data_IF_966580791102
#
_entry.id   IF_966580791102
#
_cell.length_a   1.000
_cell.length_b   1.000
_cell.length_c   1.000
_cell.angle_alpha   90.00
_cell.angle_beta   90.00
_cell.angle_gamma   90.00
#
_symmetry.space_group_name_H-M   'P 1'
#
loop_
_entity.id
_entity.type
_entity.pdbx_description
1 polymer ?
#
# COMPACT_ATOMS: atom_id res chain seq x y z
N UNK A 1 -4.04 -27.54 13.96
CA UNK A 1 -3.02 -26.56 14.59
C UNK A 1 -2.19 -25.35 13.48
N UNK A 2 -1.53 -25.72 12.85
CA UNK A 2 -1.26 -25.06 11.67
C UNK A 2 -2.49 -24.09 10.63
N UNK A 3 -3.23 -24.45 10.50
CA UNK A 3 -4.54 -23.93 9.94
C UNK A 3 -4.51 -22.64 10.27
N UNK A 4 -5.13 -22.93 11.65
CA UNK A 4 -5.54 -21.68 12.64
C UNK A 4 -5.09 -20.77 13.15
N UNK A 5 -3.60 -20.57 13.08
CA UNK A 5 -2.77 -20.06 13.38
C UNK A 5 -2.64 -19.24 11.81
N UNK A 6 -2.54 -19.94 10.77
CA UNK A 6 -2.44 -18.91 9.98
C UNK A 6 -3.41 -18.43 9.44
N UNK A 7 -4.60 -18.39 9.65
CA UNK A 7 -6.05 -17.79 9.40
C UNK A 7 -6.05 -16.60 10.25
N UNK A 8 -5.48 -16.89 11.77
CA UNK A 8 -5.45 -15.54 12.49
C UNK A 8 -4.54 -14.60 11.88
N UNK A 9 -3.25 -15.23 11.37
CA UNK A 9 -2.38 -14.14 10.62
C UNK A 9 -2.74 -13.53 9.87
N UNK A 10 -3.96 -14.22 8.74
CA UNK A 10 -3.94 -13.69 7.63
C UNK A 10 -5.31 -12.73 7.75
N UNK A 11 -6.06 -13.03 9.21
CA UNK A 11 -7.25 -11.88 9.53
C UNK A 11 -6.53 -10.47 10.28
N UNK A 12 -5.92 -11.11 10.91
CA UNK A 12 -5.05 -9.72 11.37
C UNK A 12 -3.87 -8.75 10.91
N UNK A 13 -3.42 -9.44 9.33
CA UNK A 13 -2.54 -8.66 8.90
C UNK A 13 -3.42 -8.06 7.81
N UNK A 14 -5.15 -8.73 7.23
CA UNK A 14 -5.63 -8.52 6.56
C UNK A 14 -6.56 -7.05 7.50
N UNK A 15 -6.23 -7.31 8.04
CA UNK A 15 -7.07 -6.12 9.06
C UNK A 15 -6.62 -4.66 9.00
N UNK A 16 -5.56 -4.93 9.95
CA UNK A 16 -4.19 -3.85 9.80
C UNK A 16 -4.09 -3.39 7.79
N UNK A 17 -3.81 -4.41 6.97
CA UNK A 17 -3.99 -3.15 5.48
C UNK A 17 -5.35 -2.81 5.39
N UNK A 18 -6.36 -2.83 5.54
CA UNK A 18 -7.81 -2.11 5.28
C UNK A 18 -7.43 -1.39 5.92
N UNK A 19 -7.41 -1.39 7.66
CA UNK A 19 -7.61 0.26 8.67
C UNK A 19 -6.55 0.98 8.25
N UNK A 20 -4.99 0.50 7.84
CA UNK A 20 -4.27 1.64 7.35
C UNK A 20 -4.18 2.33 6.06
N UNK A 21 -4.53 1.89 5.46
CA UNK A 21 -5.00 2.19 3.88
C UNK A 21 -6.13 3.22 3.81
N UNK A 22 -7.18 2.52 4.61
CA UNK A 22 -8.62 3.34 4.73
C UNK A 22 -8.22 4.79 5.64
N UNK A 23 -7.42 4.46 6.87
CA UNK A 23 -7.14 6.07 7.53
C UNK A 23 -6.19 6.77 6.44
N UNK A 24 -5.31 6.51 5.89
CA UNK A 24 -4.18 7.07 4.56
C UNK A 24 -5.29 7.94 3.60
N UNK A 25 -6.27 6.98 3.05
CA UNK A 25 -7.02 7.55 1.98
C UNK A 25 -7.79 8.55 2.62
N UNK A 26 -8.86 8.31 3.84
CA UNK A 26 -9.17 9.40 4.31
C UNK A 26 -8.88 11.29 4.74
N UNK A 27 -7.26 10.72 5.04
CA UNK A 27 -6.20 12.08 5.41
C UNK A 27 -6.02 12.56 4.20
N UNK A 28 -5.79 11.99 2.65
CA UNK A 28 -5.29 12.48 1.52
C UNK A 28 -6.25 12.91 0.94
N UNK A 29 -7.52 12.28 0.74
CA UNK A 29 -8.58 12.90 0.42
C UNK A 29 -9.29 14.31 1.02
N UNK A 30 -9.41 14.56 2.44
CA UNK A 30 -9.11 15.81 3.25
C UNK A 30 -8.34 16.85 2.76
N UNK A 31 -7.21 15.98 2.62
CA UNK A 31 -5.76 17.14 2.33
C UNK A 31 -5.75 17.49 0.28
N UNK A 32 -6.71 16.43 -0.23
CA UNK A 32 -6.67 17.06 -1.64
C UNK A 32 -7.53 18.00 -1.89
N UNK A 33 -9.18 17.75 -1.20
CA UNK A 33 -9.98 18.83 -0.95
C UNK A 33 -9.25 20.16 -0.46
N UNK A 34 -8.10 20.38 0.70
CA UNK A 34 -8.25 21.81 1.33
C UNK A 34 -7.02 21.96 0.28
N UNK A 35 -6.21 21.25 -0.60
CA UNK A 35 -4.85 22.00 -1.35
C UNK A 35 -5.01 21.83 -2.71
N UNK A 36 -5.68 20.80 -2.86
CA UNK A 36 -5.70 21.22 -4.11
C UNK A 36 -4.79 20.47 -5.21
N UNK A 37 -3.81 19.45 -4.71
CA UNK A 37 -2.32 19.05 -5.16
C UNK A 37 -2.55 17.45 -5.82
N UNK A 38 -2.71 17.60 -7.12
CA UNK A 38 -2.90 16.66 -8.32
C UNK A 38 -2.30 15.29 -7.86
N UNK A 39 -0.92 15.29 -7.39
CA UNK A 39 -0.24 13.98 -7.42
C UNK A 39 -0.34 13.49 -5.76
N UNK A 40 -0.92 13.57 -5.40
CA UNK A 40 -1.65 12.83 -4.29
C UNK A 40 -3.46 12.03 -4.60
N UNK A 41 -3.69 12.54 -5.20
CA UNK A 41 -4.20 11.41 -6.40
C UNK A 41 -3.83 9.96 -6.84
N UNK A 42 -2.46 9.75 -7.20
CA UNK A 42 -2.17 8.65 -7.54
C UNK A 42 -1.71 8.05 -6.25
N UNK A 43 -0.88 8.48 -5.09
CA UNK A 43 -0.71 8.06 -3.84
C UNK A 43 -2.80 7.58 -3.21
N UNK A 44 -3.54 8.45 -3.03
CA UNK A 44 -4.65 7.97 -2.48
C UNK A 44 -5.67 6.65 -3.71
N UNK A 45 -4.76 6.29 -5.05
CA UNK A 45 -5.33 5.82 -5.71
C UNK A 45 -4.86 4.33 -5.69
N UNK A 46 -3.22 3.78 -4.67
CA UNK A 46 -2.36 3.43 -4.30
C UNK A 46 -3.12 2.48 -2.73
N UNK A 47 -3.42 3.58 -2.02
CA UNK A 47 -4.32 3.36 -0.79
C UNK A 47 -5.75 2.03 -1.09
N UNK A 48 -6.29 2.89 -1.98
CA UNK A 48 -7.54 2.41 -2.05
C UNK A 48 -7.24 0.77 -2.92
N UNK A 49 -6.42 0.71 -3.67
CA UNK A 49 -6.16 -0.58 -4.16
C UNK A 49 -5.37 -1.39 -3.19
N UNK A 50 -5.03 -0.79 -2.13
CA UNK A 50 -4.02 -2.05 -1.02
C UNK A 50 -5.47 -2.08 -0.08
N UNK A 51 -6.26 -1.52 0.16
CA UNK A 51 -7.64 -1.19 1.00
C UNK A 51 -8.37 -2.63 0.86
N UNK A 52 -8.42 -2.88 -1.25
CA UNK A 52 -8.99 -3.38 -1.51
C UNK A 52 -8.42 -5.07 -1.51
N UNK A 53 -7.30 -5.28 -1.45
CA UNK A 53 -6.36 -6.44 -1.27
C UNK A 53 -6.74 -6.65 0.18
N UNK A 54 -6.29 -5.98 1.07
CA UNK A 54 -6.46 -6.41 2.28
C UNK A 54 -8.09 -7.24 2.37
N UNK A 55 -9.19 -6.06 1.68
CA UNK A 55 -10.53 -6.86 1.67
C UNK A 55 -9.71 -8.03 1.03
N UNK A 56 -10.14 -8.36 -0.14
CA UNK A 56 -9.93 -10.12 -1.18
C UNK A 56 -9.22 -10.82 0.35
N UNK A 57 -8.60 -10.68 0.86
CA UNK A 57 -7.05 -11.80 1.32
C UNK A 57 -8.23 -12.04 2.54
N UNK A 58 -9.11 -11.12 3.11
CA UNK A 58 -10.16 -11.31 3.93
C UNK A 58 -11.07 -13.02 3.96
N UNK A 59 -11.15 -12.95 2.17
CA UNK A 59 -11.90 -13.91 2.32
C UNK A 59 -11.08 -15.08 1.92
N UNK A 60 -9.73 -15.50 1.63
CA UNK A 60 -8.88 -16.07 2.23
C UNK A 60 -8.67 -16.54 3.82
N UNK A 61 -8.54 -15.80 4.91
CA UNK A 61 -8.40 -15.94 6.26
C UNK A 61 -9.80 -16.71 6.66
N UNK A 62 -10.97 -16.59 5.85
CA UNK A 62 -12.13 -17.27 6.67
C UNK A 62 -11.75 -18.77 6.36
N UNK A 63 -11.70 -18.95 5.22
CA UNK A 63 -11.07 -20.30 4.79
C UNK A 63 -10.54 -21.18 5.55
N UNK A 64 -9.24 -20.70 6.27
CA UNK A 64 -8.97 -21.44 7.38
C UNK A 64 -9.10 -21.43 8.57
N UNK A 65 -10.19 -20.55 8.57
CA UNK A 65 -10.53 -20.29 10.25
C UNK A 65 -12.02 -21.38 10.31
N UNK A 66 -12.68 -21.30 9.20
CA UNK A 66 -13.85 -21.97 8.98
C UNK A 66 -13.50 -23.35 8.24
N UNK A 67 -14.89 -24.63 9.17
CA UNK A 67 -14.41 -25.97 8.24
C UNK A 67 -14.91 -25.98 7.23
N UNK A 68 -14.54 -27.03 6.86
CA UNK A 68 -14.64 -27.06 5.24
C UNK A 68 -16.12 -26.81 4.33
N UNK A 69 -15.94 -25.73 3.68
CA UNK A 69 -16.77 -25.78 2.90
C UNK A 69 -16.95 -26.68 1.46
N UNK A 70 -17.68 -27.20 0.62
CA UNK A 70 -17.42 -27.23 -0.65
C UNK A 70 -17.87 -25.85 -1.70
N UNK A 71 -17.13 -25.15 -1.91
CA UNK A 71 -16.64 -24.29 -2.39
C UNK A 71 -16.79 -24.65 -4.08
N UNK A 72 -17.91 -23.92 -5.24
CA UNK A 72 -18.16 -24.07 -6.20
C UNK A 72 -16.68 -23.60 -7.07
N UNK A 73 -16.63 -24.41 -8.05
CA UNK A 73 -15.33 -23.97 -8.63
C UNK A 73 -15.39 -22.95 -9.33
N UNK A 74 -16.43 -21.98 -9.54
CA UNK A 74 -16.97 -20.66 -10.22
C UNK A 74 -16.87 -19.95 -8.75
N UNK A 75 -16.72 -20.39 -7.67
CA UNK A 75 -16.54 -19.47 -6.66
C UNK A 75 -15.21 -19.18 -6.44
N UNK A 76 -14.31 -19.93 -6.35
CA UNK A 76 -12.87 -20.34 -5.85
C UNK A 76 -12.20 -19.40 -7.21
N UNK A 77 -12.84 -19.63 -8.60
CA UNK A 77 -12.04 -18.73 -9.56
C UNK A 77 -12.52 -17.49 -9.83
N UNK A 78 -13.77 -16.61 -9.53
CA UNK A 78 -14.10 -15.53 -8.86
C UNK A 78 -13.08 -14.88 -7.69
N UNK A 79 -13.30 -15.25 -6.76
CA UNK A 79 -12.36 -15.15 -5.87
C UNK A 79 -11.51 -14.77 -6.18
N UNK A 80 -9.98 -15.57 -6.64
CA UNK A 80 -8.83 -15.28 -7.28
C UNK A 80 -8.92 -14.72 -8.09
N UNK A 81 -10.01 -14.27 -8.78
CA UNK A 81 -10.13 -13.06 -10.07
C UNK A 81 -9.68 -11.58 -9.18
N UNK A 82 -10.61 -11.65 -8.35
CA UNK A 82 -10.91 -10.88 -7.32
C UNK A 82 -9.37 -10.43 -6.48
N UNK A 83 -8.54 -11.40 -5.93
CA UNK A 83 -7.42 -11.30 -5.23
C UNK A 83 -5.94 -10.78 -6.10
N UNK A 84 -6.16 -11.60 -7.52
CA UNK A 84 -5.10 -11.08 -8.76
C UNK A 84 -5.71 -9.65 -8.93
N UNK A 85 -7.09 -9.08 -9.55
CA UNK A 85 -7.05 -7.89 -10.18
C UNK A 85 -6.74 -6.78 -9.00
N UNK A 86 -6.80 -6.87 -7.64
CA UNK A 86 -6.52 -6.25 -6.60
C UNK A 86 -5.00 -6.22 -6.77
N UNK A 87 -4.51 -7.14 -6.15
CA UNK A 87 -2.70 -7.10 -6.06
C UNK A 87 -2.30 -6.42 -7.56
N UNK A 88 -2.92 -6.65 -9.05
CA UNK A 88 -2.04 -5.89 -9.91
C UNK A 88 -2.59 -4.42 -9.87
N UNK A 89 -3.82 -3.62 -9.24
CA UNK A 89 -3.77 -2.69 -9.45
C UNK A 89 -3.19 -1.88 -8.39
N UNK A 90 -2.59 -2.42 -7.26
CA UNK A 90 -1.76 -2.41 -6.32
C UNK A 90 -0.47 -1.69 -7.23
N UNK A 91 -0.02 -2.55 -7.47
CA UNK A 91 1.14 -2.90 -8.41
C UNK A 91 1.42 -1.66 -9.56
N UNK A 92 0.43 -1.73 -10.00
CA UNK A 92 0.29 -0.69 -11.02
C UNK A 92 0.48 0.96 -10.26
N UNK A 93 -0.14 0.67 -9.51
CA UNK A 93 -0.61 2.25 -8.46
C UNK A 93 1.28 2.39 -8.15
N UNK A 94 1.22 1.30 -7.48
CA UNK A 94 3.19 1.41 -7.40
C UNK A 94 4.01 2.43 -8.69
N UNK A 95 3.86 1.40 -9.38
CA UNK A 95 4.73 2.06 -10.22
C UNK A 95 3.86 3.43 -11.15
N UNK A 96 2.71 3.78 -11.26
CA UNK A 96 2.41 4.74 -11.28
C UNK A 96 2.15 6.15 -10.45
N UNK A 97 2.92 6.09 -9.11
CA UNK A 97 3.48 6.99 -8.20
C UNK A 97 4.70 7.15 -8.62
N UNK A 98 5.60 5.60 -8.66
CA UNK A 98 6.91 6.07 -9.04
C UNK A 98 7.55 6.48 -10.56
N UNK A 99 6.22 6.78 -11.22
CA UNK A 99 6.45 7.70 -12.72
C UNK A 99 6.37 8.74 -12.66
N UNK A 100 5.14 9.29 -11.65
CA UNK A 100 5.08 10.45 -11.46
C UNK A 100 5.70 11.43 -10.40
N UNK A 101 6.40 10.84 -9.21
CA UNK A 101 7.34 11.34 -8.73
C UNK A 101 8.47 11.59 -9.67
N UNK A 102 9.09 10.90 -10.68
CA UNK A 102 10.20 10.58 -11.59
C UNK A 102 9.78 11.69 -12.32
N UNK A 103 8.81 11.82 -12.99
CA UNK A 103 8.47 13.15 -14.10
C UNK A 103 8.53 14.68 -13.35
N UNK A 104 8.20 14.61 -11.72
CA UNK A 104 7.51 15.83 -10.99
C UNK A 104 9.63 16.35 -10.98
N UNK A 105 10.20 15.67 -10.73
CA UNK A 105 11.86 15.59 -10.30
C UNK A 105 12.25 16.00 -11.60
N UNK A 106 12.41 15.28 -12.63
CA UNK A 106 13.09 15.38 -14.07
C UNK A 106 13.10 16.21 -14.43
N UNK A 107 11.56 16.51 -14.83
CA UNK A 107 10.90 17.81 -15.76
C UNK A 107 9.82 18.64 -15.08
N UNK A 108 9.83 19.33 -13.71
CA UNK A 108 9.31 20.08 -13.60
C UNK A 108 8.15 20.97 -14.11
N UNK A 109 8.86 21.51 -14.92
CA UNK A 109 7.74 22.22 -16.03
C UNK A 109 6.95 21.72 -16.47
N UNK A 110 7.32 20.89 -17.19
CA UNK A 110 6.79 19.90 -18.07
C UNK A 110 5.32 19.35 -17.43
N UNK A 111 6.02 18.71 -16.36
CA UNK A 111 4.97 18.22 -14.81
C UNK A 111 4.08 18.94 -14.88
N UNK A 112 3.78 20.37 -14.79
CA UNK A 112 2.50 21.17 -14.52
C UNK A 112 1.63 20.53 -15.75
N UNK A 113 2.17 20.75 -17.10
CA UNK A 113 1.17 20.51 -18.21
C UNK A 113 0.60 19.00 -18.33
N UNK A 114 1.23 18.21 -17.72
CA UNK A 114 1.44 16.60 -18.07
C UNK A 114 0.63 16.66 -17.23
N UNK A 115 0.80 17.03 -16.06
CA UNK A 115 -0.46 16.08 -14.71
C UNK A 115 -1.93 16.90 -14.49
N UNK A 116 -2.95 16.92 -15.43
CA UNK A 116 -3.86 17.53 -15.63
C UNK A 116 -5.28 16.51 -14.81
N UNK A 117 -5.87 17.12 -14.05
CA UNK A 117 -7.37 16.36 -13.96
C UNK A 117 -7.84 15.38 -14.72
N UNK A 118 -8.10 15.71 -16.02
CA UNK A 118 -8.90 14.46 -16.50
C UNK A 118 -7.55 13.58 -17.17
N UNK A 119 -6.65 14.00 -17.53
CA UNK A 119 -5.12 12.88 -17.89
C UNK A 119 -5.39 11.74 -16.48
N UNK A 120 -5.23 12.50 -15.47
CA UNK A 120 -5.00 11.64 -13.84
C UNK A 120 -5.99 10.59 -14.45
N UNK A 121 -7.26 11.42 -14.36
CA UNK A 121 -8.68 10.70 -14.36
C UNK A 121 -8.78 9.72 -15.28
N UNK A 122 -8.32 9.50 -16.46
CA UNK A 122 -8.21 8.47 -18.12
C UNK A 122 -7.28 7.73 -17.38
N UNK A 123 -5.87 8.20 -16.84
CA UNK A 123 -4.86 7.16 -16.40
C UNK A 123 -5.60 6.16 -15.26
N UNK A 124 -6.02 6.69 -14.15
CA UNK A 124 -6.73 5.86 -13.13
C UNK A 124 -7.44 4.79 -13.45
N UNK A 125 -8.21 5.38 -14.13
CA UNK A 125 -9.76 4.47 -14.89
C UNK A 125 -8.75 3.56 -15.62
N UNK A 126 -7.78 3.72 -16.64
CA UNK A 126 -7.34 2.90 -17.38
C UNK A 126 -6.53 1.34 -16.69
N UNK A 127 -5.95 2.18 -15.76
CA UNK A 127 -5.28 0.94 -14.65
C UNK A 127 -6.30 0.56 -13.85
N UNK A 128 -7.42 0.42 -13.79
CA UNK A 128 -8.25 -0.38 -12.99
C UNK A 128 -8.86 -1.65 -14.19
N UNK A 129 -9.57 -0.83 -15.26
CA UNK A 129 -9.32 -1.49 -16.34
C UNK A 129 -8.67 -2.46 -16.97
N UNK A 130 -6.95 -2.56 -16.40
CA UNK A 130 -6.19 -3.29 -17.13
C UNK A 130 -5.56 -4.17 -16.03
N UNK A 131 -6.33 -3.94 -14.64
CA UNK A 131 -6.06 -4.82 -13.60
C UNK A 131 -7.28 -6.10 -13.60
N UNK A 132 -8.38 -5.23 -13.73
CA UNK A 132 -9.76 -6.14 -13.88
C UNK A 132 -9.14 -7.15 -14.84
N UNK A 133 -9.10 -6.95 -16.37
CA UNK A 133 -8.37 -7.55 -17.34
C UNK A 133 -7.91 -8.61 -17.16
N UNK A 134 -6.17 -8.26 -16.65
CA UNK A 134 -5.29 -9.12 -16.06
C UNK A 134 -6.02 -10.22 -14.87
N UNK A 135 -6.34 -9.73 -13.87
CA UNK A 135 -7.16 -10.32 -12.95
C UNK A 135 -8.58 -11.88 -12.75
N UNK A 136 -9.53 -10.93 -14.09
CA UNK A 136 -10.96 -11.74 -14.70
C UNK A 136 -10.65 -12.70 -15.94
N UNK A 137 -9.21 -12.60 -16.40
CA UNK A 137 -9.14 -13.28 -17.94
C UNK A 137 -9.37 -14.81 -17.27
N UNK A 138 -8.83 -15.70 -16.05
CA UNK A 138 -9.79 -17.19 -16.42
C UNK A 138 -11.18 -17.14 -16.17
N UNK A 139 -11.87 -15.96 -15.74
CA UNK A 139 -12.87 -16.11 -15.45
C UNK A 139 -13.92 -16.37 -16.66
N UNK A 140 -13.74 -15.70 -17.69
CA UNK A 140 -14.05 -15.73 -19.19
C UNK A 140 -13.49 -16.80 -20.21
N UNK A 141 -12.23 -16.83 -19.58
CA UNK A 141 -11.49 -18.55 -20.31
C UNK A 141 -11.35 -19.22 -19.64
N UNK A 142 -12.19 -20.50 -19.65
CA UNK A 142 -12.38 -21.67 -19.07
C UNK A 142 -10.83 -22.68 -18.86
N UNK A 143 -10.05 -22.52 -20.16
CA UNK A 143 -8.78 -23.09 -21.05
C UNK A 143 -7.92 -22.64 -20.25
N UNK A 144 -7.52 -21.66 -19.38
CA UNK A 144 -6.65 -21.10 -18.09
C UNK A 144 -7.25 -22.15 -16.32
N UNK A 145 -8.05 -22.65 -16.16
CA UNK A 145 -8.88 -23.23 -15.35
C UNK A 145 -8.25 -24.62 -15.19
N UNK A 146 -8.02 -24.89 -14.10
CA UNK A 146 -8.07 -26.28 -14.06
C UNK A 146 -9.01 -26.85 -13.04
N UNK A 147 -9.82 -28.01 -13.82
CA UNK A 147 -10.79 -28.31 -12.39
C UNK A 147 -9.75 -29.03 -11.07
N UNK A 148 -10.01 -28.44 -10.05
CA UNK A 148 -9.74 -29.05 -8.89
C UNK A 148 -11.18 -29.41 -7.97
N UNK A 149 -10.85 -31.09 -7.67
CA UNK A 149 -11.87 -31.10 -6.81
C UNK A 149 -11.62 -31.37 -4.90
N UNK A 150 -10.64 -29.90 -4.93
CA UNK A 150 -9.87 -30.01 -3.62
C UNK A 150 -11.28 -29.02 -3.24
N UNK A 151 -11.62 -29.22 -1.50
CA UNK A 151 -12.38 -28.24 -0.84
C UNK A 151 -12.12 -27.05 -0.28
N UNK A 152 -10.97 -26.75 -1.02
CA UNK A 152 -9.45 -25.61 -0.75
C UNK A 152 -9.36 -24.57 -2.08
N UNK A 153 -9.86 -23.48 -1.74
CA UNK A 153 -9.45 -22.59 -3.52
C UNK A 153 -7.41 -22.19 -3.07
N UNK A 154 -6.97 -23.20 -3.94
CA UNK A 154 -5.42 -22.54 -4.27
C UNK A 154 -5.84 -21.98 -5.25
N UNK A 155 -4.30 -20.80 -5.37
CA UNK A 155 -4.12 -20.01 -6.60
C UNK A 155 -3.43 -21.27 -7.38
N UNK A 156 -2.44 -22.02 -7.16
CA UNK A 156 -1.30 -23.24 -8.14
C UNK A 156 -2.57 -24.29 -8.61
N UNK A 157 -3.38 -24.53 -8.05
CA UNK A 157 -4.50 -25.72 -7.95
C UNK A 157 -5.30 -24.84 -9.01
N UNK A 158 -6.02 -23.77 -9.12
CA UNK A 158 -7.36 -23.54 -10.01
C UNK A 158 -6.61 -22.81 -11.56
N UNK A 159 -5.30 -22.55 -11.80
CA UNK A 159 -4.83 -22.07 -12.84
C UNK A 159 -3.97 -23.27 -13.40
N UNK A 160 -4.08 -23.31 -14.86
CA UNK A 160 -2.72 -23.52 -15.57
C UNK A 160 -1.60 -23.10 -15.32
N UNK A 161 -0.40 -24.11 -15.28
CA UNK A 161 1.08 -23.41 -14.80
C UNK A 161 1.56 -23.03 -15.82
N UNK A 162 1.02 -22.64 -17.38
CA UNK A 162 1.01 -21.96 -18.54
C UNK A 162 0.65 -20.93 -18.37
N UNK A 163 -0.29 -20.73 -18.39
CA UNK A 163 -1.17 -19.21 -17.98
C UNK A 163 -0.19 -18.59 -16.45
N UNK A 164 -0.02 -19.37 -15.42
CA UNK A 164 0.58 -18.56 -14.89
C UNK A 164 1.75 -17.97 -15.11
N UNK A 165 2.89 -19.47 -15.70
CA UNK A 165 4.03 -18.36 -16.24
C UNK A 165 3.76 -17.10 -17.09
N UNK A 166 2.81 -17.06 -17.98
CA UNK A 166 2.73 -16.27 -18.94
C UNK A 166 2.84 -14.92 -18.11
N UNK A 167 1.66 -14.83 -17.17
CA UNK A 167 1.61 -13.39 -16.69
C UNK A 167 2.34 -12.87 -15.73
N UNK A 168 3.09 -14.32 -15.52
CA UNK A 168 4.34 -13.58 -14.28
C UNK A 168 5.84 -12.96 -15.59
N UNK A 169 5.59 -13.47 -16.62
CA UNK A 169 6.84 -13.04 -17.63
C UNK A 169 6.06 -11.44 -18.19
N UNK A 170 4.65 -11.52 -18.36
CA UNK A 170 4.14 -10.15 -19.14
C UNK A 170 3.84 -9.32 -17.99
N UNK A 171 3.83 -9.89 -16.97
CA UNK A 171 3.41 -8.94 -15.46
C UNK A 171 4.59 -8.55 -14.89
N UNK A 172 5.30 -9.09 -13.99
CA UNK A 172 5.93 -9.05 -12.84
C UNK A 172 7.36 -8.70 -13.63
N UNK A 173 8.14 -9.75 -14.29
CA UNK A 173 9.24 -9.03 -14.79
C UNK A 173 9.30 -7.44 -15.84
N UNK A 174 8.79 -7.15 -16.78
CA UNK A 174 8.23 -5.93 -16.93
C UNK A 174 8.09 -4.67 -16.23
N UNK A 175 7.48 -5.43 -14.83
CA UNK A 175 7.31 -3.92 -13.86
C UNK A 175 9.10 -4.30 -12.60
N UNK A 176 9.06 -5.11 -12.25
CA UNK A 176 10.54 -5.40 -12.21
C UNK A 176 11.37 -4.70 -12.86
N UNK A 177 11.52 -4.55 -13.94
CA UNK A 177 12.75 -4.12 -14.86
C UNK A 177 12.78 -2.62 -14.56
N UNK A 178 11.31 -2.15 -15.11
CA UNK A 178 11.03 -0.91 -14.76
C UNK A 178 11.30 -0.36 -13.34
N UNK A 179 10.73 -0.75 -12.44
CA UNK A 179 11.40 -0.61 -10.87
C UNK A 179 12.84 -0.59 -10.47
N UNK A 180 13.44 -1.63 -11.03
CA UNK A 180 15.00 -1.30 -11.60
C UNK A 180 15.35 -0.02 -11.92
N UNK A 181 14.90 -0.11 -13.29
CA UNK A 181 15.59 1.46 -13.47
C UNK A 181 14.94 2.61 -13.19
N UNK A 182 13.53 2.80 -12.98
CA UNK A 182 13.47 4.01 -11.80
C UNK A 182 14.24 4.12 -10.63
N UNK A 183 15.21 2.82 -9.83
CA UNK A 183 15.34 2.94 -8.77
C UNK A 183 17.13 3.46 -8.96
N UNK A 184 17.70 3.16 -10.01
CA UNK A 184 18.95 3.80 -10.62
C UNK A 184 19.04 4.88 -10.64
N UNK A 185 18.04 5.32 -11.54
CA UNK A 185 18.17 6.46 -11.90
C UNK A 185 18.14 7.42 -11.07
N UNK A 186 16.83 6.83 -9.81
CA UNK A 186 16.94 7.36 -8.62
C UNK A 186 18.06 7.92 -7.81
N UNK A 187 19.40 6.97 -7.79
CA UNK A 187 19.91 7.04 -6.90
C UNK A 187 20.80 7.51 -7.81
N UNK A 188 20.73 7.99 -9.27
CA UNK A 188 21.70 8.72 -9.93
C UNK A 188 21.55 10.12 -10.11
N UNK A 189 20.11 10.11 -9.86
CA UNK A 189 19.85 11.98 -8.93
C UNK A 189 20.23 12.17 -7.92
N UNK A 190 20.66 11.39 -6.83
CA UNK A 190 20.61 11.85 -5.76
C UNK A 190 22.02 11.77 -5.74
N UNK A 191 23.20 11.18 -5.44
CA UNK A 191 24.30 11.21 -6.03
C UNK A 191 25.20 12.55 -6.54
N UNK A 192 24.11 12.78 -7.90
CA UNK A 192 24.89 14.20 -8.47
C UNK A 192 24.16 15.34 -8.09
N UNK A 193 22.98 15.29 -6.99
CA UNK A 193 22.93 16.39 -6.38
C UNK A 193 23.73 15.98 -4.90
N UNK A 194 24.28 14.99 -4.42
CA UNK A 194 24.85 15.31 -3.01
C UNK A 194 26.59 15.98 -3.82
N UNK A 195 26.90 15.55 -5.09
CA UNK A 195 28.01 15.81 -5.31
C UNK A 195 27.96 17.46 -5.38
N UNK A 196 26.80 17.67 -6.11
CA UNK A 196 26.82 19.55 -6.32
C UNK A 196 26.73 20.05 -5.01
N UNK A 197 26.19 19.89 -3.90
CA UNK A 197 25.90 20.18 -2.28
C UNK A 197 27.55 20.08 -1.77
N UNK A 198 28.43 19.47 -1.96
CA UNK A 198 29.74 19.34 -1.58
C UNK A 198 30.60 19.91 -2.56
N UNK A 199 30.38 20.64 -3.52
CA UNK A 199 31.22 21.50 -4.65
C UNK A 199 31.14 22.65 -3.69
N UNK A 200 29.34 23.37 -3.96
CA UNK A 200 29.16 24.48 -3.30
C UNK A 200 29.82 24.78 -1.82
N UNK A 201 29.68 23.81 -0.92
CA UNK A 201 30.17 23.82 0.23
C UNK A 201 31.70 24.44 0.33
N UNK A 202 32.34 23.24 -0.49
CA UNK A 202 33.69 23.44 -0.99
C UNK A 202 34.23 24.98 -1.55
N UNK A 203 33.76 25.53 -2.26
CA UNK A 203 33.48 26.28 -2.89
C UNK A 203 33.14 27.81 -2.25
N UNK A 204 33.31 28.21 -0.95
CA UNK A 204 32.89 28.80 0.43
C UNK A 204 31.99 29.33 0.10
N UNK A 205 30.63 28.66 -0.49
CA UNK A 205 29.20 29.54 -0.95
C UNK A 205 28.77 28.80 0.43
N UNK A 206 29.01 28.01 0.62
CA UNK A 206 27.73 26.78 1.66
C UNK A 206 27.46 27.44 2.91
N UNK A 207 27.36 28.33 3.20
CA UNK A 207 26.70 29.26 4.12
C UNK A 207 25.58 29.12 3.90
N UNK A 208 25.09 29.03 2.79
CA UNK A 208 23.46 28.84 2.69
C UNK A 208 22.65 27.43 2.54
N UNK A 209 21.76 27.54 3.60
CA UNK A 209 20.51 26.46 3.84
C UNK A 209 20.51 25.79 2.54
N UNK A 210 20.33 24.79 2.19
CA UNK A 210 19.40 24.24 0.65
C UNK A 210 18.36 25.05 0.64
N UNK A 211 17.75 24.88 -0.28
CA UNK A 211 16.48 25.45 -0.55
C UNK A 211 15.39 25.16 -0.19
N UNK A 212 14.29 25.19 0.22
CA UNK A 212 13.45 24.15 1.06
C UNK A 212 12.69 23.11 -0.09
N UNK A 213 12.58 23.53 -1.02
CA UNK A 213 12.05 22.63 -2.45
C UNK A 213 13.06 21.60 -2.47
N UNK A 214 14.26 21.70 -2.30
CA UNK A 214 15.97 20.73 -2.63
C UNK A 214 15.41 19.24 -1.43
N UNK A 215 14.96 19.77 -0.49
CA UNK A 215 15.39 18.95 0.62
C UNK A 215 14.18 18.07 0.74
N UNK A 216 12.89 18.67 0.20
CA UNK A 216 11.58 17.94 0.16
C UNK A 216 11.46 17.04 -0.98
N UNK A 217 12.19 17.41 -1.99
CA UNK A 217 12.02 16.35 -3.10
C UNK A 217 13.27 15.42 -3.33
N UNK A 218 14.06 15.11 -2.28
CA UNK A 218 15.15 14.21 -1.73
C UNK A 218 14.48 13.75 -0.62
N UNK A 219 13.50 13.79 -0.22
CA UNK A 219 12.73 13.33 1.01
C UNK A 219 11.38 12.20 0.14
N UNK A 220 10.57 13.25 -0.78
CA UNK A 220 10.25 11.99 -1.47
C UNK A 220 10.88 11.01 -2.70
N UNK A 221 11.39 11.50 -2.92
CA UNK A 221 13.07 10.29 -3.77
C UNK A 221 13.01 9.54 -3.08
N UNK A 222 13.47 9.61 -1.93
CA UNK A 222 13.83 8.49 -0.99
C UNK A 222 12.54 7.73 -0.36
N UNK A 223 11.58 7.88 -0.63
CA UNK A 223 10.42 7.10 0.11
C UNK A 223 10.06 6.37 -1.41
N UNK A 224 9.92 7.07 -2.24
CA UNK A 224 9.47 6.15 -3.43
C UNK A 224 10.45 5.39 -3.75
N UNK A 225 11.98 5.10 -3.69
CA UNK A 225 12.97 4.44 -3.67
C UNK A 225 13.07 3.29 -2.83
N UNK A 226 12.57 3.68 -1.36
CA UNK A 226 12.04 2.16 -0.59
C UNK A 226 10.77 1.48 -0.79
N UNK A 227 9.72 2.39 -1.61
CA UNK A 227 8.75 1.74 -1.29
C UNK A 227 8.94 0.36 -2.54
N UNK A 228 10.14 1.06 -3.90
CA UNK A 228 10.48 -0.24 -4.81
C UNK A 228 11.19 -0.85 -4.06
N UNK A 229 12.26 -0.82 -3.44
CA UNK A 229 13.07 -1.95 -2.81
C UNK A 229 12.14 -2.84 -2.14
N UNK A 230 10.78 -2.34 -1.37
CA UNK A 230 10.25 -3.17 -0.28
C UNK A 230 9.38 -3.91 -1.48
N UNK A 231 8.94 -3.21 -2.54
CA UNK A 231 8.02 -4.14 -3.41
C UNK A 231 8.81 -5.17 -4.14
N UNK A 232 10.13 -4.93 -3.97
CA UNK A 232 11.22 -5.89 -4.85
C UNK A 232 11.46 -7.01 -3.85
N UNK A 233 11.96 -6.83 -2.68
CA UNK A 233 12.08 -8.00 -1.27
C UNK A 233 10.89 -8.56 -1.22
N UNK A 234 9.71 -8.11 -0.82
CA UNK A 234 8.80 -8.78 -0.65
C UNK A 234 8.22 -9.62 -1.52
N UNK A 235 8.22 -9.30 -2.87
CA UNK A 235 7.59 -10.35 -4.24
C UNK A 235 8.42 -11.18 -4.50
N UNK A 236 9.80 -10.67 -4.97
CA UNK A 236 10.49 -11.43 -6.08
C UNK A 236 11.02 -12.88 -5.25
N UNK A 237 11.07 -13.39 -3.92
CA UNK A 237 11.05 -14.45 -3.45
C UNK A 237 9.88 -15.31 -3.98
N UNK A 238 8.62 -14.54 -4.00
CA UNK A 238 7.22 -15.66 -3.99
C UNK A 238 7.24 -15.83 -5.83
N UNK A 239 7.46 -14.74 -6.75
CA UNK A 239 7.95 -14.90 -8.01
C UNK A 239 8.91 -16.36 -8.40
N UNK A 240 9.86 -16.15 -7.61
CA UNK A 240 10.96 -16.96 -8.24
C UNK A 240 10.88 -18.08 -7.79
N UNK A 241 10.12 -18.54 -6.93
CA UNK A 241 10.10 -19.91 -5.93
C UNK A 241 8.79 -20.42 -6.92
N UNK A 242 7.54 -19.74 -7.07
CA UNK A 242 6.89 -20.07 -7.80
C UNK A 242 7.57 -20.91 -9.42
N UNK A 243 8.27 -20.02 -9.94
CA UNK A 243 9.18 -20.47 -11.47
C UNK A 243 9.71 -21.80 -11.03
N UNK A 244 10.34 -21.90 -10.29
CA UNK A 244 11.07 -22.41 -9.76
C UNK A 244 9.75 -24.23 -9.62
N UNK A 245 9.21 -23.90 -8.95
CA UNK A 245 7.79 -24.77 -8.62
C UNK A 245 7.32 -25.63 -9.78
N UNK A 246 7.02 -24.62 -11.18
CA UNK A 246 6.86 -25.32 -12.45
C UNK A 246 7.32 -25.80 -12.95
N UNK A 247 9.06 -25.33 -12.61
CA UNK A 247 10.13 -26.08 -13.83
C UNK A 247 10.81 -27.61 -13.16
N UNK A 248 10.44 -27.50 -11.30
CA UNK A 248 10.74 -28.72 -10.58
C UNK A 248 9.30 -28.93 -9.73
N UNK A 249 9.14 -29.48 -9.92
CA UNK A 249 7.61 -29.86 -8.52
C UNK A 249 8.45 -30.58 -7.62
N UNK A 250 9.53 -31.13 -7.09
CA UNK A 250 10.31 -31.56 -6.50
C UNK A 250 11.03 -30.31 -5.60
N UNK A 251 11.26 -29.48 -5.95
CA UNK A 251 12.75 -28.82 -5.58
C UNK A 251 11.98 -28.12 -4.67
N UNK A 252 10.57 -27.79 -4.52
CA UNK A 252 10.48 -26.79 -3.09
C UNK A 252 9.09 -27.06 -2.72
N UNK A 253 8.88 -27.04 -0.95
CA UNK A 253 7.45 -27.82 -1.13
C UNK A 253 6.55 -26.35 -1.10
N UNK A 254 5.23 -26.36 -1.75
CA UNK A 254 4.24 -25.72 -2.42
C UNK A 254 3.60 -24.92 -1.12
N UNK A 255 3.91 -25.67 -0.12
CA UNK A 255 3.21 -25.07 1.37
C UNK A 255 4.16 -23.88 1.66
N UNK A 256 5.22 -23.64 1.21
CA UNK A 256 6.08 -22.34 1.99
C UNK A 256 5.49 -21.42 1.28
N UNK A 257 5.30 -21.50 0.02
CA UNK A 257 4.74 -20.63 -1.40
C UNK A 257 3.59 -20.17 -0.83
N UNK A 258 2.64 -20.87 -0.96
CA UNK A 258 1.28 -19.95 -0.23
C UNK A 258 1.39 -19.75 1.31
N UNK A 259 2.27 -20.26 1.86
CA UNK A 259 1.63 -19.99 3.69
C UNK A 259 2.72 -18.24 4.08
N UNK A 260 3.99 -18.32 3.47
CA UNK A 260 5.02 -17.35 3.50
C UNK A 260 5.25 -16.81 2.67
N UNK A 261 5.27 -17.03 1.56
CA UNK A 261 6.25 -15.95 0.29
C UNK A 261 5.03 -15.14 0.18
N UNK A 262 3.68 -15.78 -0.19
CA UNK A 262 2.69 -14.69 -0.62
C UNK A 262 2.58 -13.77 0.55
N UNK A 263 2.23 -14.21 1.66
CA UNK A 263 2.24 -13.36 3.28
C UNK A 263 3.49 -12.77 3.10
N UNK A 264 4.56 -12.71 2.83
CA UNK A 264 5.90 -11.94 2.52
C UNK A 264 5.34 -10.57 1.41
N UNK A 265 4.72 -11.06 0.58
CA UNK A 265 3.83 -10.41 -0.88
C UNK A 265 2.79 -9.38 0.15
N UNK A 266 1.68 -9.91 0.41
CA UNK A 266 0.89 -8.90 1.48
C UNK A 266 1.27 -7.96 2.12
N UNK A 267 2.41 -8.13 2.60
CA UNK A 267 3.17 -7.29 3.96
C UNK A 267 3.41 -6.08 2.77
N UNK A 268 3.57 -5.84 2.28
CA UNK A 268 3.77 -4.48 1.07
C UNK A 268 2.96 -3.68 1.17
N UNK A 269 1.62 -4.26 1.25
CA UNK A 269 0.50 -3.49 1.24
C UNK A 269 0.49 -3.02 2.42
N UNK A 270 0.62 -3.07 3.48
CA UNK A 270 1.05 -3.09 5.06
C UNK A 270 2.08 -1.83 5.01
N UNK A 271 2.86 -2.15 4.16
CA UNK A 271 4.28 -1.21 4.43
C UNK A 271 4.06 0.34 4.04
N UNK A 272 3.27 0.83 2.53
CA UNK A 272 3.18 1.55 1.78
C UNK A 272 2.37 3.01 3.05
N UNK A 273 1.14 2.60 3.55
CA UNK A 273 0.72 3.57 4.44
C UNK A 273 1.78 3.96 5.62
N UNK A 274 2.75 3.09 5.88
CA UNK A 274 3.71 3.44 7.08
C UNK A 274 4.75 4.60 6.85
N UNK A 275 5.02 3.96 5.35
CA UNK A 275 6.20 4.46 4.57
C UNK A 275 5.74 6.01 4.69
N UNK A 276 4.50 6.17 3.71
CA UNK A 276 3.62 7.54 3.80
C UNK A 276 3.71 8.48 4.99
N UNK A 277 3.13 7.67 6.06
CA UNK A 277 3.11 8.50 7.63
C UNK A 277 4.66 8.73 7.81
N UNK A 278 5.74 7.59 7.58
CA UNK A 278 6.92 8.51 8.14
C UNK A 278 7.51 9.71 7.10
N UNK A 279 7.50 10.00 6.10
CA UNK A 279 8.17 11.10 5.02
C UNK A 279 7.31 12.12 4.70
N UNK A 280 6.25 12.02 4.85
CA UNK A 280 5.16 13.01 4.45
C UNK A 280 4.80 13.93 5.78
N UNK A 281 5.64 14.99 5.70
CA UNK A 281 5.26 15.65 7.12
C UNK A 281 3.68 16.49 7.10
N UNK A 282 3.05 16.69 5.56
CA UNK A 282 1.75 16.80 5.72
C UNK A 282 0.54 16.13 6.20
N UNK A 283 0.73 14.67 6.02
CA UNK A 283 0.21 13.80 6.99
C UNK A 283 0.39 13.20 8.40
N UNK A 284 2.09 13.36 8.50
CA UNK A 284 2.32 13.59 10.01
C UNK A 284 1.34 14.33 11.06
N UNK A 285 1.06 15.61 10.10
CA UNK A 285 0.80 16.77 11.30
C UNK A 285 -0.92 16.58 11.38
N UNK A 286 -1.51 15.85 9.82
CA UNK A 286 -2.51 15.46 10.11
C UNK A 286 -3.24 14.23 11.07
N UNK A 287 -1.90 13.01 11.10
CA UNK A 287 -1.78 12.56 12.17
C UNK A 287 -2.04 12.48 13.77
N UNK A 288 -0.96 13.32 13.58
CA UNK A 288 -0.83 13.60 15.08
C UNK A 288 -2.35 14.59 15.58
N UNK A 289 -2.62 15.19 14.59
CA UNK A 289 -4.03 16.31 15.04
C UNK A 289 -5.64 15.27 15.39
N UNK A 290 -4.93 13.84 14.58
CA UNK A 290 -6.20 12.75 14.74
C UNK A 290 -5.99 12.27 15.95
N UNK A 291 -4.69 11.74 16.07
CA UNK A 291 -4.52 11.08 17.71
C UNK A 291 -4.37 12.00 18.76
N UNK A 292 -3.87 13.69 18.38
CA UNK A 292 -4.42 14.39 19.57
C UNK A 292 -6.20 14.26 20.08
N UNK A 293 -6.89 14.33 19.08
CA UNK A 293 -8.06 14.52 18.88
C UNK A 293 -8.91 13.51 19.86
N UNK A 294 -8.32 12.02 19.19
CA UNK A 294 -8.99 11.06 19.59
C UNK A 294 -8.29 10.71 21.04
N UNK A 295 -7.09 10.79 21.88
CA UNK A 295 -6.44 11.07 22.93
C UNK A 295 -7.64 11.86 23.78
N UNK A 296 -7.42 13.17 23.50
CA UNK A 296 -8.64 14.18 24.06
C UNK A 296 -10.12 12.99 23.98
N UNK A 297 -10.65 12.81 22.93
CA UNK A 297 -11.70 11.92 23.39
C UNK A 297 -11.65 10.94 24.56
N UNK A 298 -11.09 9.80 24.14
CA UNK A 298 -10.40 8.85 24.93
C UNK A 298 -10.22 9.11 26.83
N UNK A 299 -9.50 10.42 26.73
CA UNK A 299 -9.62 11.26 28.51
C UNK A 299 -10.62 11.25 28.76
N UNK A 300 -11.45 12.54 28.18
CA UNK A 300 -12.83 12.56 28.16
C UNK A 300 -13.70 11.91 28.72
N UNK A 301 -13.78 10.05 27.64
CA UNK A 301 -14.65 9.23 28.31
C UNK A 301 -13.71 8.26 30.02
N UNK A 302 -12.55 8.45 29.68
CA UNK A 302 -11.89 8.13 31.32
C UNK A 302 -12.11 9.21 32.41
N UNK A 303 -12.21 10.12 32.45
CA UNK A 303 -12.74 10.84 33.10
C UNK A 303 -14.33 11.46 33.36
N UNK A 304 -14.85 10.71 32.71
CA UNK A 304 -16.25 10.53 33.05
C UNK A 304 -16.93 9.50 33.76
N UNK A 305 -15.80 8.52 33.34
CA UNK A 305 -15.46 7.40 34.16
C UNK A 305 -15.38 7.11 35.75
N UNK A 306 -14.37 8.56 35.96
CA UNK A 306 -14.18 8.85 37.16
C UNK A 306 -14.88 9.32 37.88
N UNK A 307 -15.83 10.15 37.34
CA UNK A 307 -16.88 11.22 37.88
C UNK A 307 -18.21 10.55 38.45
N UNK A 308 -17.93 8.94 38.02
CA UNK A 308 -19.41 7.88 38.42
C UNK A 308 -19.08 7.18 39.69
N UNK A 309 -17.86 7.34 40.23
CA UNK A 309 -17.44 6.60 41.42
C UNK A 309 -17.15 7.39 42.97
N UNK A 310 -17.52 8.71 42.74
CA UNK A 310 -16.98 9.74 43.51
C UNK A 310 -18.72 10.51 43.89
N UNK A 311 -19.80 10.34 44.12
CA UNK A 311 -20.56 11.47 44.28
C UNK A 311 -21.49 10.63 45.54
N UNK A 312 -20.75 10.82 46.82
CA UNK A 312 -21.09 11.16 48.06
C UNK A 312 -20.74 12.32 48.97
N UNK A 313 -21.81 13.14 48.60
CA UNK A 313 -21.64 14.27 49.52
C UNK A 313 -20.92 15.10 50.31
N UNK A 314 -20.94 16.43 49.23
CA UNK A 314 -21.24 17.88 50.35
C UNK A 314 -20.47 18.88 49.58
N UNK A 315 -21.84 19.78 49.57
CA UNK A 315 -21.31 21.01 48.66
C UNK A 315 -20.00 21.65 49.50
N UNK A 316 -19.33 22.67 48.59
CA UNK A 316 -18.60 23.66 49.13
C UNK A 316 -18.64 25.30 48.46
N UNK A 317 -18.87 26.47 48.98
CA UNK A 317 -19.62 27.75 48.51
C UNK A 317 -18.97 28.58 47.38
N UNK A 318 -20.08 29.23 47.14
CA UNK A 318 -20.07 29.91 45.88
C UNK A 318 -18.50 31.12 46.03
N UNK A 319 -17.96 31.52 44.89
CA UNK A 319 -16.95 32.42 45.47
C UNK A 319 -17.00 33.10 43.90
N UNK A 320 -17.31 34.61 44.06
CA UNK A 320 -17.15 35.74 42.96
C UNK A 320 -16.41 35.56 41.69
N UNK A 321 -16.65 35.55 40.46
CA UNK A 321 -15.74 36.76 39.67
C UNK A 321 -15.14 37.67 39.66
N UNK A 322 -14.37 38.36 39.91
CA UNK A 322 -13.55 39.66 39.17
C UNK A 322 -13.51 39.17 38.07
N UNK A 323 -14.16 40.65 37.43
CA UNK A 323 -13.81 41.18 35.69
C UNK A 323 -12.28 42.01 36.35
N UNK A 324 -11.81 41.47 35.37
CA UNK A 324 -10.42 43.18 34.67
C UNK A 324 -10.16 43.28 33.26
N UNK A 325 -10.64 44.06 32.73
CA UNK A 325 -9.85 44.42 31.27
C UNK A 325 -8.58 45.00 32.03
N UNK A 326 -7.41 44.53 31.27
CA UNK A 326 -7.12 45.63 30.17
C UNK A 326 -6.19 44.95 29.47
#
# INVERSE_FOLDING_TARGET
>A
MASWALGAILTVLASLIIAANVLVAIILLCHIRKRGSKGLCFVLNLALADAMVGFTVMGLAVDELSQPFPASQQFCVLRMAFVMSSCAASILSLILVACDRHLAIRKPFHYFQLVTGPRVGLCLVGLWVFAAIIGFLPVFIPYFQRISNHWKCSFFNLFQPSYMLTMFCLGFFPALFLFFYLYCDMLKIASVHVQHIQEVEQAGLGGGCPPPRATSDMKAMRTVAVLIGCFTFSWLPFFISSIVQMACPECFPYKVIENFLWLLGLGNSLLNPLLYSYWQKDVQFQLSQLAAGVKRRVLLHLGNSRCFLGRNTKAPPAVSCVELQD
#
